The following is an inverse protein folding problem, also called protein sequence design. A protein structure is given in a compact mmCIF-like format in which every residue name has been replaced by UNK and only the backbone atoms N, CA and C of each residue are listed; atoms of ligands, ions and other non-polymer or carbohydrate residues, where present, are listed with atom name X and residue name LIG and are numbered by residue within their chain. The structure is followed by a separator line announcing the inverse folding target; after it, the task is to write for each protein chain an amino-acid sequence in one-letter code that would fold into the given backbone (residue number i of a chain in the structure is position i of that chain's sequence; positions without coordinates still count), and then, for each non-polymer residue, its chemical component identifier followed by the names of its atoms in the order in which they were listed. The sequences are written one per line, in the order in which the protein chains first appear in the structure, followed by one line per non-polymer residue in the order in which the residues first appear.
data_IF_410059687025
#
_entry.id   IF_410059687025
#
_cell.length_a   1.000
_cell.length_b   1.000
_cell.length_c   1.000
_cell.angle_alpha   90.00
_cell.angle_beta   90.00
_cell.angle_gamma   90.00
#
_symmetry.space_group_name_H-M   'P 1'
#
loop_
_entity.id
_entity.type
_entity.pdbx_description
1 polymer ?
#
# COMPACT_ATOMS: atom_id res chain seq x y z
N UNK A 1 2.05 23.34 2.43
CA UNK A 1 2.56 23.27 0.43
C UNK A 1 1.50 22.76 -0.06
N UNK A 2 1.02 22.47 -1.12
CA UNK A 2 0.56 22.28 -2.09
C UNK A 2 1.00 21.17 -2.65
N UNK A 3 0.46 19.51 -3.02
CA UNK A 3 1.23 18.72 -4.16
C UNK A 3 2.05 19.23 -4.97
N UNK A 4 3.30 18.88 -5.70
CA UNK A 4 3.76 19.04 -6.75
C UNK A 4 3.78 18.01 -7.80
N UNK A 5 4.04 18.41 -9.09
CA UNK A 5 4.09 17.97 -9.95
C UNK A 5 3.10 16.16 -10.34
N UNK A 6 1.60 17.00 -10.44
CA UNK A 6 0.48 15.73 -10.46
C UNK A 6 0.40 14.96 -11.89
N UNK A 7 0.74 14.05 -11.65
CA UNK A 7 0.58 13.35 -13.39
C UNK A 7 -0.53 12.02 -13.11
N UNK A 8 -1.64 12.29 -13.72
CA UNK A 8 -2.88 11.58 -13.90
C UNK A 8 -2.27 10.43 -14.84
N UNK A 9 -2.64 9.08 -14.79
CA UNK A 9 -2.67 8.21 -14.94
C UNK A 9 -4.17 7.16 -14.75
N UNK A 10 -4.20 6.60 -16.03
CA UNK A 10 -5.49 5.41 -16.17
C UNK A 10 -4.45 4.02 -15.85
N UNK A 11 -5.08 3.42 -15.18
CA UNK A 11 -5.22 2.05 -15.12
C UNK A 11 -6.48 0.98 -14.61
N UNK A 12 -6.37 0.64 -15.65
CA UNK A 12 -7.99 -0.14 -15.97
C UNK A 12 -9.42 0.98 -15.49
N UNK A 13 -10.16 0.83 -14.52
CA UNK A 13 -11.28 1.48 -14.60
C UNK A 13 -11.07 2.50 -13.52
N UNK A 14 -10.04 2.82 -13.29
CA UNK A 14 -9.39 3.84 -11.98
C UNK A 14 -8.64 5.23 -13.35
N UNK A 15 -8.65 5.86 -12.31
CA UNK A 15 -7.84 7.22 -12.77
C UNK A 15 -6.78 7.42 -11.39
N UNK A 16 -5.55 7.33 -11.26
CA UNK A 16 -4.47 7.80 -10.56
C UNK A 16 -3.50 8.72 -10.84
N UNK A 17 -3.56 9.58 -9.50
CA UNK A 17 -3.39 10.75 -9.28
C UNK A 17 -1.94 10.59 -8.69
N UNK A 18 -0.32 10.81 -9.05
CA UNK A 18 0.87 10.32 -8.89
C UNK A 18 1.19 11.53 -8.20
N UNK A 19 1.47 12.06 -7.12
CA UNK A 19 1.83 12.96 -6.87
C UNK A 19 2.67 12.73 -5.47
N UNK A 20 3.97 13.87 -5.59
CA UNK A 20 4.37 14.18 -4.37
C UNK A 20 4.01 15.35 -3.22
N UNK A 21 3.90 15.02 -1.82
CA UNK A 21 3.81 15.94 -0.92
C UNK A 21 4.07 15.78 0.10
N UNK A 22 5.20 16.85 0.52
CA UNK A 22 6.01 16.84 1.59
C UNK A 22 6.78 15.88 1.74
N UNK A 23 7.43 15.60 0.58
CA UNK A 23 8.65 14.74 -0.09
C UNK A 23 8.14 13.31 0.25
N UNK A 24 6.86 13.24 0.33
CA UNK A 24 6.58 11.32 0.15
C UNK A 24 5.92 11.55 -1.14
N UNK A 25 5.86 10.06 -1.92
CA UNK A 25 5.34 9.99 -2.80
C UNK A 25 3.85 9.54 -2.63
N UNK A 26 2.66 9.88 -3.18
CA UNK A 26 1.41 9.35 -2.99
C UNK A 26 0.24 9.46 -4.40
N UNK A 27 0.06 7.99 -4.22
CA UNK A 27 -0.82 7.67 -5.23
C UNK A 27 -2.32 7.79 -5.10
N UNK A 28 -3.22 8.80 -5.69
CA UNK A 28 -4.71 8.94 -4.97
C UNK A 28 -5.45 8.12 -6.84
N UNK A 29 -6.24 7.03 -5.80
CA UNK A 29 -7.37 6.52 -6.92
C UNK A 29 -8.47 7.04 -6.92
N UNK A 30 -9.02 7.29 -8.16
CA UNK A 30 -10.70 7.36 -8.03
C UNK A 30 -10.87 6.59 -9.08
N UNK A 31 -12.59 6.17 -8.88
CA UNK A 31 -12.57 5.40 -9.91
C UNK A 31 -13.58 6.39 -11.40
N UNK A 32 -14.02 5.81 -12.20
CA UNK A 32 -14.26 6.45 -13.57
C UNK A 32 -15.43 7.80 -12.88
N UNK A 33 -16.10 7.95 -12.07
CA UNK A 33 -17.01 8.37 -11.79
C UNK A 33 -16.38 9.69 -10.86
N UNK A 34 -15.11 9.63 -10.59
CA UNK A 34 -14.17 10.64 -10.13
C UNK A 34 -14.79 10.21 -8.29
N UNK A 35 -15.29 9.08 -8.03
CA UNK A 35 -15.12 8.82 -6.37
C UNK A 35 -13.77 8.35 -6.10
N UNK A 36 -13.52 8.87 -5.40
CA UNK A 36 -11.85 8.87 -4.41
C UNK A 36 -12.43 7.26 -3.67
N UNK A 37 -11.08 6.53 -4.02
CA UNK A 37 -11.21 5.07 -3.73
C UNK A 37 -9.92 4.39 -2.55
N UNK A 38 -8.86 5.28 -3.07
CA UNK A 38 -7.98 5.13 -2.17
C UNK A 38 -6.37 5.76 -2.30
N UNK A 39 -5.73 6.35 -1.11
CA UNK A 39 -4.77 6.89 -1.21
C UNK A 39 -3.62 5.80 -0.50
N UNK A 40 -2.44 5.97 -1.29
CA UNK A 40 -1.74 5.34 -1.02
C UNK A 40 -0.52 6.38 -0.46
N UNK A 41 0.45 5.80 0.67
CA UNK A 41 1.73 6.84 0.77
C UNK A 41 2.67 6.50 1.42
N UNK A 42 3.51 6.52 0.35
CA UNK A 42 5.19 5.50 0.76
C UNK A 42 5.66 6.41 2.38
N UNK A 43 5.65 5.61 2.94
CA UNK A 43 6.58 6.08 4.24
C UNK A 43 7.35 5.50 4.85
N UNK A 44 8.10 5.83 5.62
CA UNK A 44 9.30 5.29 6.17
C UNK A 44 9.00 4.24 7.73
N UNK A 45 9.60 3.45 7.59
CA UNK A 45 9.29 2.93 8.91
C UNK A 45 9.06 3.09 10.44
N UNK A 46 9.28 4.38 10.37
CA UNK A 46 9.16 5.40 11.51
C UNK A 46 8.14 5.74 11.42
N UNK A 47 7.60 5.47 10.31
CA UNK A 47 6.36 6.27 10.35
C UNK A 47 4.84 4.99 10.74
N UNK A 48 5.29 3.96 11.00
CA UNK A 48 4.36 2.56 11.10
C UNK A 48 3.65 2.75 12.56
N UNK A 49 2.92 2.70 12.92
CA UNK A 49 2.15 2.35 14.52
C UNK A 49 3.35 1.82 15.19
N UNK A 50 3.66 1.46 16.10
CA UNK A 50 4.36 0.74 17.34
C UNK A 50 3.61 -0.48 17.07
N UNK A 51 2.69 -0.55 17.20
CA UNK A 51 1.52 -2.19 17.20
C UNK A 51 2.45 -2.97 16.01
N UNK A 52 1.96 -2.38 14.34
CA UNK A 52 2.62 -3.23 13.45
C UNK A 52 4.17 -3.02 13.23
N UNK A 53 5.22 -2.28 13.77
CA UNK A 53 6.47 -2.45 14.02
C UNK A 53 6.55 -3.70 14.41
N UNK A 54 6.06 -3.59 16.00
CA UNK A 54 6.08 -5.25 17.21
C UNK A 54 5.86 -6.18 16.60
N UNK A 55 4.37 -6.35 15.38
CA UNK A 55 4.17 -7.30 14.84
C UNK A 55 4.95 -7.75 13.89
N UNK A 56 5.72 -6.64 13.19
CA UNK A 56 6.25 -7.88 11.81
C UNK A 56 7.78 -8.17 12.73
N UNK A 57 7.95 -7.29 13.36
CA UNK A 57 9.58 -8.10 14.18
C UNK A 57 9.20 -9.11 14.94
N UNK A 58 8.33 -9.16 15.57
CA UNK A 58 8.19 -10.90 15.96
C UNK A 58 7.32 -11.86 15.05
N UNK A 59 7.07 -11.53 13.41
CA UNK A 59 7.03 -12.37 12.65
C UNK A 59 7.87 -13.17 12.10
N UNK A 60 7.72 -13.75 10.88
CA UNK A 60 8.29 -15.16 10.47
C UNK A 60 9.21 -14.28 9.16
N UNK A 61 8.61 -12.97 9.03
CA UNK A 61 9.25 -11.58 7.73
C UNK A 61 10.13 -11.30 8.13
N UNK A 62 10.47 -10.96 10.01
CA UNK A 62 11.48 -10.12 10.66
C UNK A 62 12.51 -10.38 9.59
N UNK A 63 13.48 -11.42 9.12
CA UNK A 63 14.82 -10.99 8.88
C UNK A 63 14.53 -10.77 6.80
N UNK A 64 13.42 -10.81 6.96
CA UNK A 64 13.48 -10.39 4.78
C UNK A 64 13.85 -9.43 4.84
N UNK A 65 14.11 -8.94 3.77
CA UNK A 65 14.77 -7.93 3.44
C UNK A 65 13.19 -6.77 2.95
N UNK A 66 13.03 -5.25 3.74
CA UNK A 66 12.53 -4.73 3.68
C UNK A 66 12.65 -3.90 2.29
N UNK A 67 11.66 -3.60 1.63
CA UNK A 67 11.29 -3.00 -0.04
C UNK A 67 10.83 -1.35 0.30
N UNK A 68 9.46 -2.07 0.43
CA UNK A 68 8.91 -0.52 0.70
C UNK A 68 7.75 -0.74 1.29
N UNK A 69 7.42 0.28 2.03
CA UNK A 69 6.39 0.59 3.04
C UNK A 69 5.23 1.70 2.70
N UNK A 70 4.11 1.49 3.08
CA UNK A 70 2.77 2.14 2.24
C UNK A 70 1.52 2.28 3.19
N UNK A 71 1.23 3.34 3.70
CA UNK A 71 0.21 3.29 4.21
C UNK A 71 -0.90 3.56 3.17
N UNK A 72 -2.08 2.87 3.19
CA UNK A 72 -4.00 2.80 2.19
C UNK A 72 -4.51 3.07 3.30
N UNK A 73 -5.08 4.31 2.61
CA UNK A 73 -6.11 5.26 3.18
C UNK A 73 -7.31 4.95 2.52
N UNK A 74 -8.38 4.62 2.86
CA UNK A 74 -9.69 4.69 2.18
C UNK A 74 -11.36 5.07 2.77
N UNK A 75 -12.08 5.35 2.08
CA UNK A 75 -13.06 6.39 2.72
C UNK A 75 -13.88 5.42 3.56
N UNK A 76 -14.14 4.25 3.32
CA UNK A 76 -14.34 3.86 5.18
C UNK A 76 -14.14 2.95 5.80
N UNK A 77 -12.94 1.84 5.37
CA UNK A 77 -12.37 0.87 5.75
C UNK A 77 -11.36 1.23 6.72
N UNK A 78 -10.98 1.01 7.76
CA UNK A 78 -9.91 1.54 8.31
C UNK A 78 -8.51 1.45 8.01
N UNK A 79 -7.69 2.49 8.47
CA UNK A 79 -6.57 2.59 7.54
C UNK A 79 -5.61 0.99 7.65
N UNK A 80 -5.01 0.39 5.88
CA UNK A 80 -3.83 -0.28 6.53
C UNK A 80 -2.66 -0.13 6.14
N UNK A 81 -1.43 -0.53 6.50
CA UNK A 81 -0.02 -0.87 6.18
C UNK A 81 0.21 -2.05 5.57
N UNK A 82 1.15 -1.95 4.39
CA UNK A 82 2.16 -2.39 3.55
C UNK A 82 3.47 -2.39 4.02
N UNK A 83 3.94 -4.07 4.00
CA UNK A 83 4.93 -3.97 4.39
C UNK A 83 5.57 -5.45 3.03
N UNK A 84 6.00 -4.71 2.31
CA UNK A 84 6.74 -5.12 0.76
C UNK A 84 7.93 -5.91 1.42
N UNK A 85 8.16 -7.51 1.42
CA UNK A 85 9.56 -8.41 1.74
C UNK A 85 10.01 -9.12 0.44
N UNK A 86 11.31 -9.27 0.81
CA UNK A 86 11.64 -9.72 0.00
C UNK A 86 12.77 -11.12 0.61
N UNK A 87 12.98 -12.33 -0.10
CA UNK A 87 14.18 -13.32 0.19
C UNK A 87 14.46 -13.86 -0.83
N UNK A 88 15.20 -13.71 -1.50
CA UNK A 88 15.63 -14.28 -2.67
C UNK A 88 14.62 -14.17 -4.05
N UNK A 89 14.01 -15.01 -4.40
CA UNK A 89 13.35 -15.02 -5.39
C UNK A 89 11.67 -15.24 -4.81
N UNK A 90 11.53 -15.25 -3.31
CA UNK A 90 10.30 -15.07 -2.73
C UNK A 90 9.64 -13.52 -2.90
N UNK A 91 8.81 -12.82 -2.86
CA UNK A 91 8.47 -11.48 -2.67
C UNK A 91 7.10 -11.80 -2.00
N UNK A 92 7.04 -11.07 -1.58
CA UNK A 92 5.31 -10.90 -0.25
C UNK A 92 4.88 -9.47 0.08
N UNK A 93 3.67 -8.93 -0.26
CA UNK A 93 2.86 -7.72 0.47
C UNK A 93 2.02 -8.28 1.63
N UNK A 94 2.50 -7.78 2.93
CA UNK A 94 2.18 -7.91 4.06
C UNK A 94 0.91 -6.86 4.20
N UNK A 95 -0.38 -7.24 4.39
CA UNK A 95 -0.80 -6.30 4.94
C UNK A 95 -1.38 -6.39 6.51
N UNK A 96 -1.07 -5.02 7.08
CA UNK A 96 -1.49 -4.89 8.72
C UNK A 96 -2.31 -4.08 8.76
N UNK A 97 -3.36 -4.40 9.76
CA UNK A 97 -4.59 -3.29 10.24
C UNK A 97 -3.13 -2.42 11.42
N UNK A 98 -3.77 -1.43 11.89
CA UNK A 98 -3.23 -0.64 12.98
C UNK A 98 -2.86 -1.12 14.02
N UNK A 99 -3.76 -2.20 14.39
CA UNK A 99 -3.60 -2.48 15.62
C UNK A 99 -2.22 -4.25 15.52
N UNK A 100 -1.35 -3.97 14.39
CA UNK A 100 -0.77 -5.41 14.63
C UNK A 100 -1.27 -6.48 13.76
N UNK A 101 -2.58 -6.34 13.42
CA UNK A 101 -2.74 -7.78 12.97
C UNK A 101 -2.69 -7.83 11.66
N UNK A 102 -2.01 -9.09 11.05
CA UNK A 102 -2.01 -9.45 9.61
C UNK A 102 -2.94 -9.73 8.77
N UNK A 103 -3.48 -8.93 8.40
CA UNK A 103 -5.29 -9.01 7.68
C UNK A 103 -4.74 -10.08 6.08
N UNK A 104 -3.60 -9.59 5.68
CA UNK A 104 -3.79 -10.86 4.45
C UNK A 104 -2.12 -10.84 4.12
N UNK A 105 -1.67 -11.90 3.21
CA UNK A 105 -0.17 -11.82 2.65
C UNK A 105 -0.67 -12.52 1.18
N UNK A 106 0.04 -11.39 0.30
CA UNK A 106 0.45 -11.57 -1.16
C UNK A 106 1.14 -11.78 -1.82
N UNK A 107 1.01 -13.42 -2.70
CA UNK A 107 2.50 -13.29 -3.00
C UNK A 107 3.12 -13.05 -4.37
N UNK A 108 4.05 -12.11 -4.35
CA UNK A 108 4.21 -11.35 -5.65
C UNK A 108 5.20 -11.57 -6.04
N UNK A 109 5.85 -12.89 -5.79
CA UNK A 109 6.96 -13.46 -6.31
C UNK A 109 7.52 -13.03 -7.98
N UNK A 110 7.78 -12.75 -8.71
CA UNK A 110 8.02 -12.94 -10.18
C UNK A 110 6.95 -11.78 -10.98
N UNK A 111 6.52 -11.11 -10.20
CA UNK A 111 5.54 -10.61 -10.27
C UNK A 111 5.72 -8.52 -10.71
N UNK A 112 6.25 -7.88 -11.56
CA UNK A 112 6.86 -6.57 -11.76
C UNK A 112 5.42 -5.87 -11.67
N UNK A 113 4.11 -5.81 -11.95
CA UNK A 113 3.31 -5.22 -11.61
C UNK A 113 2.77 -5.25 -10.00
N UNK A 114 3.15 -4.07 -9.44
CA UNK A 114 3.14 -3.68 -7.93
C UNK A 114 1.84 -2.92 -7.94
N UNK A 115 0.50 -2.97 -8.44
CA UNK A 115 -0.37 -2.44 -8.39
C UNK A 115 -1.40 -3.49 -7.03
N UNK A 116 -1.77 -2.93 -6.68
CA UNK A 116 -2.35 -3.33 -5.72
C UNK A 116 -3.48 -3.69 -5.76
N UNK A 117 -4.12 -4.59 -5.57
CA UNK A 117 -4.04 -5.06 -4.25
C UNK A 117 -5.78 -4.79 -3.98
N UNK A 118 -5.85 -3.66 -2.95
CA UNK A 118 -7.34 -4.13 -2.51
C UNK A 118 -7.65 -3.31 -3.69
N UNK A 119 -7.20 -2.44 -4.23
CA UNK A 119 -8.57 -2.28 -5.05
C UNK A 119 -8.96 -3.39 -6.80
N UNK A 120 -7.74 -4.49 -5.80
CA UNK A 120 -8.41 -5.78 -6.68
C UNK A 120 -9.72 -6.29 -6.14
N UNK A 121 -9.99 -6.54 -4.79
CA UNK A 121 -11.04 -6.69 -3.76
C UNK A 121 -12.13 -5.74 -4.20
N UNK A 122 -12.14 -4.43 -4.27
CA UNK A 122 -13.11 -3.53 -4.64
C UNK A 122 -13.91 -4.34 -5.81
N UNK A 123 -12.77 -4.23 -7.33
CA UNK A 123 -13.28 -4.75 -8.23
C UNK A 123 -13.95 -6.08 -8.41
N UNK A 124 -13.37 -6.97 -7.67
CA UNK A 124 -14.38 -7.78 -7.80
C UNK A 124 -15.36 -8.60 -6.22
N UNK A 125 -15.21 -7.53 -5.35
CA UNK A 125 -16.06 -7.76 -4.32
C UNK A 125 -17.45 -7.75 -4.98
N UNK A 126 -17.54 -8.35 -5.03
CA UNK A 126 -19.20 -8.54 -5.75
C UNK A 126 -19.92 -9.56 -4.44
#
# INVERSE_FOLDING_TARGET
PAAMDIEWERKGNYFVADCWMDGREMDVWYDVQATWKLTETDILWEGLPPTVQTAFEGGEYAQWKREDIDMLEYPVQPVQYVIEVENGNEEYQLFYAGDGNLLQKRDVSGNKDDTHWPIDELKTGR
#
